data_IF_553448730679
#
_entry.id   IF_553448730679
#
_cell.length_a   1.000
_cell.length_b   1.000
_cell.length_c   1.000
_cell.angle_alpha   90.00
_cell.angle_beta   90.00
_cell.angle_gamma   90.00
#
_symmetry.space_group_name_H-M   'P 1'
#
loop_
_entity.id
_entity.type
_entity.pdbx_description
1 polymer ?
#
# COMPACT_ATOMS: atom_id res chain seq x y z
N UNK A 1 -0.46 15.96 12.50
CA UNK A 1 -1.20 16.21 11.00
C UNK A 1 0.23 15.38 10.56
N UNK A 2 1.62 15.70 10.24
CA UNK A 2 2.41 15.23 9.37
C UNK A 2 2.28 14.05 9.45
N UNK A 3 2.64 13.06 10.45
CA UNK A 3 3.18 11.89 10.56
C UNK A 3 1.02 11.18 9.49
N UNK A 4 0.51 11.55 10.03
CA UNK A 4 -1.30 11.88 9.32
C UNK A 4 -1.23 11.48 7.80
N UNK A 5 -0.73 12.78 7.31
CA UNK A 5 -0.35 13.28 5.50
C UNK A 5 0.85 12.36 5.78
N UNK A 6 1.62 11.75 5.77
CA UNK A 6 2.88 10.58 5.21
C UNK A 6 1.83 9.43 5.15
N UNK A 7 1.11 8.84 6.04
CA UNK A 7 0.11 7.85 5.92
C UNK A 7 -0.80 8.00 5.14
N UNK A 8 -1.35 8.89 4.49
CA UNK A 8 -2.50 9.31 3.56
C UNK A 8 -1.87 9.46 2.07
N UNK A 9 -0.40 9.84 2.25
CA UNK A 9 0.15 10.12 0.92
C UNK A 9 0.66 8.66 0.43
N UNK A 10 1.33 7.58 1.91
CA UNK A 10 1.87 6.43 1.35
C UNK A 10 0.47 5.51 0.88
N UNK A 11 -0.93 6.04 1.19
CA UNK A 11 -1.94 4.85 0.66
C UNK A 11 -1.93 5.35 -0.86
N UNK A 12 -1.73 6.63 -1.85
CA UNK A 12 -2.01 6.73 -2.44
C UNK A 12 -0.90 6.50 -3.78
N UNK A 13 0.33 5.77 -3.10
CA UNK A 13 1.77 5.57 -3.61
C UNK A 13 2.51 6.62 -3.79
N UNK A 14 2.37 7.73 -3.25
CA UNK A 14 3.25 9.25 -2.94
C UNK A 14 4.48 9.21 -2.31
N UNK A 15 4.94 7.89 -2.10
CA UNK A 15 6.42 7.68 -1.00
C UNK A 15 7.43 8.88 -1.28
N UNK A 16 7.64 9.37 -2.03
CA UNK A 16 8.30 10.42 -2.71
C UNK A 16 8.32 11.85 -1.71
N UNK A 17 6.86 11.77 -1.59
CA UNK A 17 6.78 13.05 -0.41
C UNK A 17 6.25 12.32 0.74
N UNK A 18 5.96 11.37 1.10
CA UNK A 18 4.92 10.77 2.23
C UNK A 18 6.81 10.30 3.14
N UNK A 19 7.71 9.88 2.31
CA UNK A 19 8.81 9.69 2.92
C UNK A 19 9.76 11.10 3.75
N UNK A 20 9.66 12.39 2.92
CA UNK A 20 9.69 13.72 3.86
C UNK A 20 8.67 13.70 4.99
N UNK A 21 7.72 13.17 4.68
CA UNK A 21 6.65 13.60 6.59
C UNK A 21 7.28 12.99 7.10
N UNK A 22 7.49 11.79 7.26
CA UNK A 22 8.18 10.42 8.04
C UNK A 22 9.36 10.74 8.20
N UNK A 23 10.23 10.89 7.80
CA UNK A 23 11.82 11.46 8.16
C UNK A 23 12.10 12.79 9.42
N UNK A 24 10.93 13.55 8.80
CA UNK A 24 10.85 14.94 9.74
C UNK A 24 9.93 14.70 10.84
N UNK A 25 8.98 13.67 11.07
CA UNK A 25 8.39 13.29 12.22
C UNK A 25 8.93 12.80 13.24
N UNK A 26 9.81 11.61 12.51
CA UNK A 26 11.01 10.87 13.10
C UNK A 26 12.32 11.85 13.97
N UNK A 27 12.40 12.90 13.88
CA UNK A 27 13.10 13.59 14.54
C UNK A 27 12.69 14.33 15.55
N UNK A 28 11.10 14.68 15.87
CA UNK A 28 10.49 14.89 17.03
C UNK A 28 10.15 13.70 17.54
N UNK A 29 10.08 12.51 17.44
CA UNK A 29 8.82 11.36 17.49
C UNK A 29 9.30 10.42 16.89
N UNK A 30 10.50 9.58 17.20
CA UNK A 30 11.10 8.23 16.55
C UNK A 30 9.63 7.48 16.75
N UNK A 31 8.84 7.29 16.48
CA UNK A 31 8.31 5.88 17.37
C UNK A 31 8.04 4.58 16.02
N UNK A 32 8.01 3.62 16.50
CA UNK A 32 8.53 2.36 15.55
C UNK A 32 7.15 2.26 14.53
N UNK A 33 5.91 3.10 14.63
CA UNK A 33 5.29 3.48 13.57
C UNK A 33 5.87 4.33 12.36
N UNK A 34 6.46 5.09 12.50
CA UNK A 34 6.91 6.21 11.69
C UNK A 34 8.27 5.03 10.99
N UNK A 35 9.41 5.21 11.65
CA UNK A 35 10.09 4.61 11.49
C UNK A 35 9.44 2.95 10.08
N UNK A 36 8.77 2.50 10.94
CA UNK A 36 8.07 1.18 9.45
C UNK A 36 7.68 1.67 8.31
N UNK A 37 6.75 2.91 8.53
CA UNK A 37 6.08 3.67 7.43
C UNK A 37 7.07 4.18 6.21
N UNK A 38 8.03 5.03 6.62
CA UNK A 38 8.84 5.81 6.03
C UNK A 38 9.76 4.14 5.44
N UNK A 39 10.29 3.23 6.19
CA UNK A 39 10.61 1.91 5.48
C UNK A 39 9.79 1.12 4.56
N UNK A 40 8.64 1.23 4.68
CA UNK A 40 7.24 0.42 3.59
C UNK A 40 7.25 1.42 2.76
N UNK A 41 7.54 2.70 2.52
CA UNK A 41 7.73 3.98 1.23
C UNK A 41 9.31 3.86 0.58
N UNK A 42 9.94 3.18 1.25
CA UNK A 42 11.48 2.95 0.59
C UNK A 42 11.82 1.60 -0.02
N UNK A 43 11.10 0.62 0.16
CA UNK A 43 10.82 -0.60 0.16
C UNK A 43 9.86 -0.67 -1.69
N UNK A 44 8.75 0.51 -1.53
CA UNK A 44 7.88 0.73 -2.23
C UNK A 44 8.01 1.66 -3.77
N UNK A 45 9.17 2.56 -3.28
CA UNK A 45 10.14 2.98 -4.51
C UNK A 45 11.42 1.89 -4.79
N UNK A 46 11.71 0.70 -4.23
CA UNK A 46 12.35 0.10 -4.55
C UNK A 46 11.30 -0.85 -5.72
N UNK A 47 10.43 -1.31 -5.29
CA UNK A 47 9.21 -1.76 -6.14
C UNK A 47 9.11 -1.33 -7.40
N UNK A 48 8.98 0.02 -7.64
CA UNK A 48 9.32 0.81 -8.85
C UNK A 48 10.12 0.44 -9.74
N UNK A 49 11.17 0.37 -9.34
CA UNK A 49 12.85 0.22 -10.02
C UNK A 49 12.91 -0.90 -10.28
N UNK A 50 12.28 -2.16 -9.96
CA UNK A 50 12.29 -3.45 -9.72
C UNK A 50 11.45 -3.68 -10.98
N UNK A 51 10.34 -3.12 -11.37
CA UNK A 51 9.22 -3.11 -12.51
C UNK A 51 8.73 -4.43 -12.40
N UNK A 52 8.68 -5.12 -13.25
CA UNK A 52 7.65 -6.40 -13.26
C UNK A 52 8.52 -7.60 -12.31
N UNK A 53 9.60 -7.43 -12.13
CA UNK A 53 10.60 -8.70 -11.10
C UNK A 53 9.92 -8.29 -9.85
N UNK A 54 9.02 -7.28 -9.19
CA UNK A 54 9.27 -6.92 -7.99
C UNK A 54 7.72 -8.06 -7.81
N UNK A 55 7.05 -8.53 -8.79
CA UNK A 55 5.77 -8.64 -8.86
C UNK A 55 6.06 -10.02 -9.39
N UNK A 56 6.72 -10.79 -9.22
CA UNK A 56 7.26 -12.39 -9.55
C UNK A 56 6.39 -13.12 -8.89
N UNK A 57 6.21 -12.82 -6.96
CA UNK A 57 5.25 -13.41 -6.44
C UNK A 57 4.75 -12.51 -5.72
N UNK A 58 3.29 -11.97 -5.38
CA UNK A 58 2.48 -10.98 -4.55
C UNK A 58 3.21 -10.92 -3.33
N UNK A 59 3.89 -10.13 -3.06
CA UNK A 59 4.15 -9.94 -1.40
C UNK A 59 3.39 -9.18 -1.03
N UNK A 60 2.83 -9.13 -0.14
CA UNK A 60 1.67 -8.25 0.35
C UNK A 60 2.59 -7.63 1.32
N UNK A 61 3.16 -6.01 1.68
CA UNK A 61 3.18 -5.26 2.74
C UNK A 61 2.69 -4.70 3.90
N UNK A 62 3.23 -4.71 4.85
CA UNK A 62 2.39 -3.78 5.73
C UNK A 62 2.53 -2.68 6.11
N UNK A 63 1.42 -1.66 6.16
CA UNK A 63 1.60 -0.22 6.73
C UNK A 63 0.71 -0.48 7.91
N UNK A 64 1.67 0.33 8.84
CA UNK A 64 1.44 0.89 9.80
C UNK A 64 -0.16 1.65 10.46
N UNK A 65 -1.13 1.79 10.94
CA UNK A 65 -1.85 2.50 10.58
C UNK A 65 -3.05 2.15 9.49
N UNK A 66 -2.40 1.04 9.07
CA UNK A 66 -2.78 0.20 7.76
C UNK A 66 -3.77 0.93 6.37
N UNK A 67 -2.95 0.49 5.35
CA UNK A 67 -3.44 0.10 4.18
C UNK A 67 -2.61 -0.44 3.11
N UNK A 68 -2.45 -1.44 2.61
CA UNK A 68 -1.64 -1.97 1.29
C UNK A 68 -1.47 -0.50 0.29
N UNK A 69 -0.24 -0.68 0.04
CA UNK A 69 0.10 0.49 -0.82
C UNK A 69 -0.68 0.10 -2.57
N UNK A 70 -1.39 1.12 -2.52
CA UNK A 70 -2.06 0.97 -4.15
C UNK A 70 -1.62 2.39 -5.18
N UNK A 71 -1.64 1.51 -6.33
CA UNK A 71 -1.67 2.48 -7.58
C UNK A 71 0.12 2.50 -7.38
N UNK A 72 0.26 1.10 -8.77
CA UNK A 72 1.55 0.89 -9.43
C UNK A 72 0.85 1.09 -11.22
N UNK A 73 1.72 1.57 -11.94
CA UNK A 73 1.75 1.44 -13.40
C UNK A 73 2.92 0.16 -13.32
N UNK A 74 3.26 -0.77 -13.81
CA UNK A 74 4.32 -1.09 -13.91
C UNK A 74 4.80 -0.37 -15.19
N UNK A 75 6.33 0.23 -14.84
CA UNK A 75 7.29 0.68 -15.22
C UNK A 75 7.45 -0.40 -16.22
N UNK A 76 8.03 -0.03 -17.91
CA UNK A 76 8.33 -0.95 -18.49
C UNK A 76 10.01 -0.90 -18.79
N UNK A 77 10.45 -1.90 -17.43
CA UNK A 77 11.48 -2.31 -17.51
C UNK A 77 11.78 -3.77 -18.46
N UNK A 78 13.14 -3.74 -18.98
CA UNK A 78 13.17 -4.52 -20.08
C UNK A 78 13.41 -6.44 -19.15
N UNK A 79 12.93 -6.96 -19.66
CA UNK A 79 13.21 -8.67 -19.42
C UNK A 79 14.61 -8.83 -18.79
N UNK A 80 15.24 -9.47 -18.22
CA UNK A 80 16.08 -10.12 -18.02
C UNK A 80 17.04 -8.92 -16.92
N UNK A 81 17.19 -7.87 -16.16
CA UNK A 81 17.48 -6.87 -16.08
C UNK A 81 17.95 -7.45 -13.94
N UNK A 82 19.25 -7.41 -13.92
CA UNK A 82 19.82 -7.37 -12.33
C UNK A 82 19.13 -6.24 -11.73
N UNK A 83 19.08 -6.58 -10.39
CA UNK A 83 18.67 -5.10 -9.33
C UNK A 83 18.96 -3.59 -9.15
N UNK A 84 18.39 -2.87 -9.94
CA UNK A 84 19.03 -1.80 -10.78
C UNK A 84 19.96 -0.94 -9.04
N UNK A 85 20.91 -0.29 -9.01
CA UNK A 85 21.63 0.17 -8.08
C UNK A 85 20.93 1.28 -7.19
N UNK A 86 19.86 1.68 -7.52
CA UNK A 86 18.87 2.92 -6.59
C UNK A 86 17.96 1.74 -6.26
N UNK A 87 17.25 0.49 -6.52
CA UNK A 87 16.51 -0.52 -5.92
C UNK A 87 17.37 -1.13 -4.74
N UNK A 88 18.59 -1.37 -4.71
CA UNK A 88 19.19 -1.97 -3.99
C UNK A 88 19.30 -0.99 -3.29
N UNK A 89 19.77 0.08 -2.87
CA UNK A 89 20.29 1.63 -1.73
C UNK A 89 19.05 1.29 -1.37
N UNK A 90 17.72 1.44 -1.93
CA UNK A 90 15.84 1.69 -1.43
C UNK A 90 15.88 0.35 -0.78
N UNK A 91 16.04 -0.96 -0.73
CA UNK A 91 16.06 -1.98 0.31
C UNK A 91 17.18 -1.85 1.55
N UNK A 92 17.79 -1.61 1.40
CA UNK A 92 18.93 -1.23 2.11
C UNK A 92 18.64 -0.18 3.18
N UNK A 93 17.96 0.90 2.68
CA UNK A 93 17.31 2.00 3.23
C UNK A 93 15.97 1.35 4.19
N UNK A 94 15.44 0.39 3.50
CA UNK A 94 13.85 0.25 4.38
C UNK A 94 14.36 -1.34 5.42
N UNK A 95 15.11 -1.90 4.99
CA UNK A 95 15.94 -2.81 5.65
C UNK A 95 16.33 -2.55 7.18
N UNK A 96 17.08 -1.18 7.06
CA UNK A 96 17.40 -0.17 8.20
C UNK A 96 16.73 0.65 8.77
N UNK A 97 15.11 0.73 8.57
CA UNK A 97 14.40 1.53 9.01
C UNK A 97 13.15 0.39 9.71
N UNK A 98 13.32 -1.05 8.94
CA UNK A 98 12.27 -2.18 9.84
C UNK A 98 13.22 -2.43 11.32
N UNK A 99 14.79 -2.65 10.93
CA UNK A 99 15.68 -3.30 12.34
C UNK A 99 15.32 -2.09 13.17
N UNK A 100 15.72 -0.78 12.75
CA UNK A 100 15.54 0.31 13.54
C UNK A 100 13.83 0.48 14.75
N UNK A 101 12.31 0.00 13.95
CA UNK A 101 11.38 -0.01 14.33
C UNK A 101 11.42 -1.81 15.75
N UNK A 102 12.27 -3.01 15.19
CA UNK A 102 12.34 -4.17 15.93
C UNK A 102 13.12 -3.61 16.88
N UNK A 103 14.26 -2.91 16.98
CA UNK A 103 14.93 -2.26 17.88
C UNK A 103 13.97 -1.83 19.14
N UNK A 104 13.17 -1.19 18.39
CA UNK A 104 12.03 -0.27 19.56
C UNK A 104 10.74 -1.59 20.49
N UNK A 105 10.63 -2.25 19.42
CA UNK A 105 9.64 -3.10 19.71
C UNK A 105 9.65 -4.59 18.89
N UNK A 106 10.71 -5.68 19.42
CA UNK A 106 10.73 -6.91 18.68
C UNK A 106 9.75 -7.81 18.00
N UNK A 107 8.64 -7.81 18.78
CA UNK A 107 7.19 -8.10 18.70
C UNK A 107 6.66 -7.05 17.65
N UNK A 108 6.90 -6.56 16.89
CA UNK A 108 6.13 -5.50 16.21
C UNK A 108 6.18 -6.21 14.65
N UNK A 109 4.42 -6.74 14.71
CA UNK A 109 4.42 -7.64 13.58
C UNK A 109 4.79 -6.73 11.91
N UNK A 110 4.11 -5.44 12.04
CA UNK A 110 4.64 -5.08 10.33
C UNK A 110 5.81 -4.89 9.75
N UNK A 111 6.78 -4.82 10.94
CA UNK A 111 7.98 -4.24 10.69
C UNK A 111 8.55 -6.20 10.50
N UNK A 112 8.38 -7.08 10.93
CA UNK A 112 8.61 -8.39 10.91
C UNK A 112 8.40 -9.03 9.83
N UNK A 113 7.03 -8.33 8.71
CA UNK A 113 6.66 -9.06 8.00
C UNK A 113 7.12 -8.22 6.74
N UNK A 114 7.62 -6.53 6.90
CA UNK A 114 8.37 -5.89 5.84
C UNK A 114 9.39 -6.04 5.59
N UNK A 115 10.40 -6.69 6.63
CA UNK A 115 11.81 -6.95 6.77
C UNK A 115 11.82 -8.52 5.98
N UNK A 116 11.04 -9.47 6.53
CA UNK A 116 11.44 -10.42 5.69
C UNK A 116 10.86 -10.80 4.09
N UNK A 117 10.15 -9.52 3.74
CA UNK A 117 10.23 -9.04 2.09
C UNK A 117 11.17 -8.55 1.81
N UNK A 118 11.71 -7.47 2.54
CA UNK A 118 12.89 -6.77 2.26
C UNK A 118 13.82 -7.43 1.96
N UNK A 119 14.22 -8.34 2.95
CA UNK A 119 15.50 -9.52 3.26
C UNK A 119 15.31 -10.48 1.71
N UNK A 120 14.49 -10.77 0.87
CA UNK A 120 13.42 -12.08 0.38
C UNK A 120 14.02 -10.87 -0.90
N UNK A 121 13.67 -10.02 -1.19
CA UNK A 121 14.01 -8.81 -2.75
C UNK A 121 15.88 -8.74 -2.69
N UNK A 122 16.29 -8.76 -1.39
CA UNK A 122 17.73 -8.65 -1.50
C UNK A 122 18.63 -10.17 -1.69
N UNK A 123 17.77 -11.15 -1.81
CA UNK A 123 18.46 -12.38 -1.78
C UNK A 123 18.88 -12.64 -0.26
N UNK A 124 18.71 -12.04 0.63
CA UNK A 124 19.45 -12.90 2.30
C UNK A 124 18.31 -13.49 2.57
N UNK A 125 18.16 -15.13 1.97
CA UNK A 125 17.51 -15.91 2.47
C UNK A 125 17.09 -16.18 3.92
N UNK A 126 18.55 -16.30 4.99
CA UNK A 126 18.33 -16.78 6.10
C UNK A 126 18.11 -15.73 7.01
N UNK A 127 18.05 -14.13 6.46
CA UNK A 127 17.12 -12.98 7.28
C UNK A 127 15.67 -13.02 7.14
N UNK A 128 15.36 -13.52 5.75
CA UNK A 128 13.88 -13.45 4.92
C UNK A 128 13.24 -14.41 6.22
N UNK A 129 13.90 -15.96 6.60
CA UNK A 129 13.36 -16.72 6.81
C UNK A 129 13.30 -16.45 8.58
N UNK A 130 14.35 -16.22 9.46
CA UNK A 130 14.02 -15.54 10.11
C UNK A 130 12.74 -14.87 10.84
N UNK A 131 12.87 -13.35 10.01
CA UNK A 131 11.75 -12.96 10.29
C UNK A 131 9.95 -13.00 9.88
N UNK A 132 10.18 -13.98 8.51
CA UNK A 132 8.71 -13.99 8.56
C UNK A 132 8.61 -15.75 9.45
N UNK A 133 9.31 -16.11 10.18
CA UNK A 133 9.07 -17.21 11.24
C UNK A 133 8.80 -16.28 12.35
N UNK A 134 9.47 -15.21 12.76
CA UNK A 134 8.89 -14.43 14.06
C UNK A 134 7.58 -13.76 13.17
N UNK A 135 7.06 -13.20 12.59
CA UNK A 135 6.12 -12.74 12.04
C UNK A 135 4.63 -14.00 12.16
N UNK A 136 4.89 -15.17 11.82
CA UNK A 136 3.72 -16.52 11.87
C UNK A 136 4.31 -16.72 12.89
N UNK A 137 4.78 -16.71 14.17
CA UNK A 137 4.54 -17.28 15.63
C UNK A 137 4.03 -16.01 16.36
N UNK A 138 4.04 -14.88 15.31
CA UNK A 138 3.33 -13.63 16.55
C UNK A 138 1.91 -13.51 15.86
N UNK A 139 1.63 -14.08 14.60
CA UNK A 139 -0.34 -14.20 13.89
C UNK A 139 0.15 -15.59 13.34
N UNK A 140 -0.07 -16.87 14.01
CA UNK A 140 -0.17 -18.44 13.24
C UNK A 140 -1.81 -18.27 12.33
N UNK A 141 -3.01 -17.48 12.96
CA UNK A 141 -3.79 -17.50 12.17
C UNK A 141 -3.83 -16.67 10.90
N UNK A 142 -2.96 -15.60 10.96
CA UNK A 142 -3.39 -14.60 9.60
C UNK A 142 -2.73 -15.27 8.19
N UNK A 143 -3.68 -15.59 7.05
CA UNK A 143 -3.50 -16.37 6.18
C UNK A 143 -2.62 -15.73 5.27
N UNK A 144 -2.04 -14.51 5.39
CA UNK A 144 -1.55 -13.37 4.25
C UNK A 144 -0.30 -14.10 5.41
N UNK A 145 0.04 -14.21 6.45
CA UNK A 145 0.86 -14.18 7.09
C UNK A 145 1.71 -15.96 6.60
N UNK A 146 0.78 -16.83 6.65
CA UNK A 146 1.24 -18.11 6.46
C UNK A 146 1.33 -18.82 4.52
N UNK A 147 0.62 -17.49 3.64
CA UNK A 147 1.20 -17.61 2.84
C UNK A 147 2.68 -16.90 2.34
N UNK A 148 3.18 -16.21 3.02
CA UNK A 148 3.98 -15.49 2.83
C UNK A 148 5.59 -16.77 3.46
N UNK A 149 4.95 -17.14 4.76
CA UNK A 149 6.31 -17.93 5.23
C UNK A 149 6.48 -19.31 4.36
N UNK A 150 5.15 -19.87 3.89
CA UNK A 150 5.41 -20.98 2.59
C UNK A 150 6.36 -20.33 2.06
N UNK A 151 6.00 -19.09 1.14
CA UNK A 151 7.14 -18.86 0.17
C UNK A 151 8.14 -18.59 0.65
N UNK A 152 8.45 -17.67 1.65
CA UNK A 152 9.54 -17.52 2.12
C UNK A 152 10.53 -18.28 2.14
N UNK A 153 10.46 -19.59 2.45
CA UNK A 153 10.69 -20.67 3.20
C UNK A 153 10.73 -21.74 1.91
N UNK A 154 10.22 -21.58 1.11
CA UNK A 154 10.62 -22.87 0.14
C UNK A 154 11.81 -21.81 -0.54
N UNK A 155 13.11 -22.86 -0.43
CA UNK A 155 14.36 -22.86 -0.66
C UNK A 155 14.44 -23.17 -1.87
N UNK A 156 14.04 -23.48 -2.81
CA UNK A 156 14.05 -23.80 -4.77
C UNK A 156 14.29 -25.43 -4.60
N UNK A 157 14.31 -25.90 -3.17
CA UNK A 157 14.45 -27.67 -3.17
C UNK A 157 13.54 -28.67 -3.06
N UNK A 158 12.20 -28.16 -2.64
CA UNK A 158 11.20 -28.69 -2.18
C UNK A 158 9.74 -27.99 -2.69
N UNK A 159 9.73 -27.81 -4.40
CA UNK A 159 8.60 -26.97 -4.79
C UNK A 159 7.28 -27.40 -4.48
N UNK A 160 7.50 -29.08 -4.57
CA UNK A 160 5.98 -29.89 -4.50
C UNK A 160 5.46 -29.90 -2.92
N UNK A 161 6.18 -29.29 -2.07
CA UNK A 161 5.68 -29.17 -0.50
C UNK A 161 4.80 -27.67 -0.22
N UNK A 162 5.97 -26.79 -1.08
CA UNK A 162 5.43 -25.78 -0.95
C UNK A 162 4.20 -25.19 -2.09
N UNK A 163 3.79 -26.22 -2.92
CA UNK A 163 2.81 -25.90 -3.87
C UNK A 163 1.50 -26.38 -2.98
N UNK A 164 1.72 -27.80 -2.27
CA UNK A 164 1.01 -28.49 -1.32
C UNK A 164 0.31 -27.59 -0.45
N UNK A 165 1.20 -27.10 0.09
CA UNK A 165 0.99 -26.24 1.39
C UNK A 165 0.13 -24.66 1.15
N UNK A 166 0.54 -23.85 0.24
CA UNK A 166 -0.56 -22.94 -0.67
C UNK A 166 -1.53 -23.92 -0.96
N UNK A 167 -2.00 -24.96 -1.66
CA UNK A 167 -3.18 -25.65 -2.13
C UNK A 167 -3.58 -25.90 -0.59
N UNK A 168 -3.60 -26.51 0.12
CA UNK A 168 -4.16 -26.42 1.67
C UNK A 168 -4.76 -25.28 2.42
N UNK A 169 -3.68 -24.24 2.45
CA UNK A 169 -4.06 -23.01 2.79
C UNK A 169 -5.25 -22.36 2.08
N UNK A 170 -5.55 -22.47 0.60
CA UNK A 170 -6.06 -21.75 -0.48
C UNK A 170 -7.53 -22.78 -0.21
N UNK A 171 -8.04 -23.74 0.73
CA UNK A 171 -8.95 -24.51 0.85
C UNK A 171 -9.80 -23.86 2.32
N UNK A 172 -9.25 -22.87 2.50
CA UNK A 172 -9.48 -21.89 4.00
C UNK A 172 -10.42 -20.94 3.52
N UNK A 173 -11.53 -20.72 4.44
CA UNK A 173 -12.67 -19.29 4.18
C UNK A 173 -11.93 -18.22 4.11
N UNK A 174 -12.14 -17.21 3.15
CA UNK A 174 -11.60 -15.77 2.86
C UNK A 174 -10.20 -16.06 3.08
N UNK A 175 -9.62 -16.94 1.76
CA UNK A 175 -8.04 -16.95 1.50
C UNK A 175 -7.83 -15.95 0.77
N UNK A 176 -6.72 -14.82 1.37
CA UNK A 176 -6.04 -13.82 0.38
C UNK A 176 -5.99 -14.31 -0.97
N UNK A 177 -6.07 -13.35 -2.13
CA UNK A 177 -5.82 -13.91 -3.46
C UNK A 177 -4.47 -13.67 -4.01
N UNK A 178 -3.54 -13.50 -3.05
CA UNK A 178 -2.05 -13.37 -3.17
C UNK A 178 -1.58 -14.95 -3.07
N UNK A 179 -2.40 -15.83 -2.08
CA UNK A 179 -1.97 -17.39 -1.90
C UNK A 179 -2.16 -18.26 -3.17
N UNK A 180 -3.52 -17.92 -4.13
CA UNK A 180 -4.20 -18.13 -5.23
C UNK A 180 -2.69 -17.43 -6.19
N UNK A 181 -2.39 -16.70 -6.20
CA UNK A 181 -1.34 -15.94 -7.14
C UNK A 181 0.05 -16.73 -6.78
N UNK A 182 0.39 -16.66 -5.92
CA UNK A 182 1.46 -17.40 -5.67
C UNK A 182 1.73 -19.12 -5.80
N UNK A 183 0.88 -19.60 -5.47
CA UNK A 183 0.55 -21.00 -6.30
C UNK A 183 0.90 -20.96 -7.41
N UNK A 184 -0.13 -20.56 -8.39
CA UNK A 184 -0.07 -20.30 -9.78
C UNK A 184 1.29 -20.07 -10.16
N UNK A 185 1.89 -19.29 -9.77
CA UNK A 185 3.63 -19.05 -9.97
C UNK A 185 4.55 -19.96 -9.78
N UNK A 186 4.28 -20.46 -8.62
CA UNK A 186 5.27 -21.78 -7.95
C UNK A 186 4.74 -23.25 -9.52
N UNK A 187 3.60 -23.56 -9.65
CA UNK A 187 2.92 -24.25 -10.44
C UNK A 187 3.79 -23.62 -12.09
N UNK A 188 4.06 -22.17 -12.44
CA UNK A 188 4.56 -22.13 -13.43
C UNK A 188 6.34 -22.44 -14.13
N UNK A 189 6.98 -21.83 -12.56
CA UNK A 189 7.96 -22.01 -12.36
C UNK A 189 8.57 -23.47 -12.43
N UNK A 190 7.99 -24.00 -11.92
CA UNK A 190 8.53 -25.65 -12.06
C UNK A 190 7.84 -26.55 -12.91
N UNK A 191 6.99 -26.34 -14.26
CA UNK A 191 6.28 -26.66 -15.36
C UNK A 191 5.06 -27.57 -14.82
N UNK A 192 4.53 -27.29 -13.74
CA UNK A 192 3.71 -28.01 -13.16
C UNK A 192 1.99 -27.65 -13.82
N UNK A 193 1.19 -28.68 -13.76
CA UNK A 193 -0.13 -28.41 -14.48
C UNK A 193 -0.97 -27.99 -13.45
N UNK A 194 -2.21 -27.65 -13.88
CA UNK A 194 -3.44 -26.45 -12.73
C UNK A 194 -3.37 -24.97 -12.67
N UNK A 195 -1.90 -24.78 -12.96
CA UNK A 195 -1.87 -22.90 -13.45
C UNK A 195 -3.04 -22.30 -13.68
N UNK A 196 -3.79 -22.50 -15.16
CA UNK A 196 -4.35 -21.83 -16.00
C UNK A 196 -5.83 -21.80 -15.12
N UNK A 197 -5.92 -22.81 -14.31
CA UNK A 197 -7.49 -22.94 -14.09
C UNK A 197 -7.20 -21.75 -12.74
N UNK A 198 -5.89 -21.36 -12.00
CA UNK A 198 -6.26 -20.67 -10.91
C UNK A 198 -5.83 -19.13 -11.82
N UNK A 199 -5.48 -18.60 -12.60
CA UNK A 199 -4.67 -17.48 -13.78
C UNK A 199 -6.78 -17.40 -13.90
N UNK A 200 -7.97 -18.26 -14.25
CA UNK A 200 -8.87 -17.60 -14.66
C UNK A 200 -9.66 -17.34 -13.33
N UNK A 201 -9.38 -17.72 -12.56
CA UNK A 201 -10.58 -17.98 -10.95
C UNK A 201 -9.78 -16.36 -10.45
N UNK A 202 -8.48 -16.04 -10.74
CA UNK A 202 -8.14 -14.97 -10.68
C UNK A 202 -8.43 -13.76 -11.24
N UNK A 203 -8.75 -13.98 -12.80
CA UNK A 203 -9.14 -12.95 -13.78
C UNK A 203 -10.58 -12.31 -13.70
N UNK A 204 -11.23 -13.68 -12.94
CA UNK A 204 -12.99 -13.24 -12.60
C UNK A 204 -12.87 -12.16 -11.77
N UNK A 205 -11.76 -12.43 -10.64
CA UNK A 205 -11.86 -11.61 -9.44
C UNK A 205 -10.73 -10.16 -9.75
N UNK A 206 -10.22 -9.71 -11.60
CA UNK A 206 -9.48 -8.48 -11.65
C UNK A 206 -9.67 -7.29 -10.49
N UNK A 207 -11.01 -7.04 -10.68
CA UNK A 207 -11.91 -5.74 -9.85
C UNK A 207 -10.76 -5.69 -8.66
N UNK A 208 -10.82 -7.15 -7.74
CA UNK A 208 -10.11 -7.41 -6.23
C UNK A 208 -8.44 -6.99 -5.98
N UNK A 209 -7.86 -7.15 -7.79
CA UNK A 209 -6.36 -7.42 -7.83
C UNK A 209 -5.85 -6.15 -7.36
N UNK A 210 -4.76 -5.84 -6.77
CA UNK A 210 -4.03 -4.58 -7.28
C UNK A 210 -3.43 -4.02 -8.43
N UNK A 211 -3.24 -3.12 -8.90
CA UNK A 211 -2.58 -2.71 -10.74
C UNK A 211 -1.95 -3.49 -10.75
N UNK A 212 -0.69 -3.67 -10.60
CA UNK A 212 0.27 -4.34 -11.16
C UNK A 212 -0.06 -6.19 -10.97
N UNK A 213 -0.56 -6.42 -9.67
CA UNK A 213 -1.08 -8.14 -10.18
C UNK A 213 -2.07 -8.39 -11.03
N UNK A 214 -3.01 -7.24 -11.13
CA UNK A 214 -4.14 -7.60 -12.42
C UNK A 214 -3.69 -7.22 -14.02
N UNK A 215 -2.96 -6.60 -13.82
CA UNK A 215 -2.31 -6.49 -15.25
C UNK A 215 -1.18 -7.67 -15.59
N UNK A 216 -0.82 -8.07 -14.46
CA UNK A 216 0.48 -9.46 -14.76
C UNK A 216 -0.68 -11.00 -15.16
N UNK A 217 -1.91 -10.54 -14.12
CA UNK A 217 -3.65 -11.89 -14.91
C UNK A 217 -3.63 -11.60 -15.52
N UNK A 218 -4.22 -10.14 -16.52
CA UNK A 218 -4.35 -9.73 -17.34
C UNK A 218 -3.43 -10.24 -18.87
N UNK A 219 -2.34 -10.20 -18.59
CA UNK A 219 -1.16 -10.33 -19.99
C UNK A 219 -1.48 -12.39 -19.89
N UNK A 220 -1.79 -12.94 -18.76
CA UNK A 220 -1.81 -14.59 -18.49
C UNK A 220 -2.79 -15.07 -19.35
N UNK A 221 -4.29 -14.23 -18.86
CA UNK A 221 -5.57 -14.88 -19.63
C UNK A 221 -6.26 -13.52 -19.43
N UNK A 222 -7.77 -13.28 -20.28
CA UNK A 222 -8.27 -12.21 -20.68
C UNK A 222 -9.12 -12.11 -19.40
N UNK A 223 -9.23 -10.75 -18.59
CA UNK A 223 -9.67 -10.35 -18.10
C UNK A 223 -11.39 -9.74 -19.06
N UNK A 224 -12.37 -9.90 -17.94
CA UNK A 224 -13.24 -9.15 -18.59
C UNK A 224 -12.94 -7.47 -18.40
N UNK A 225 -13.28 -6.58 -20.08
CA UNK A 225 -13.08 -5.09 -19.59
C UNK A 225 -14.31 -4.65 -18.63
N UNK A 226 -13.37 -4.15 -17.25
CA UNK A 226 -14.37 -3.27 -16.98
C UNK A 226 -15.04 -2.38 -17.81
N UNK A 227 -16.22 -1.77 -17.87
CA UNK A 227 -16.43 -0.53 -18.73
C UNK A 227 -16.29 0.30 -17.83
N UNK A 228 -15.46 1.64 -17.95
CA UNK A 228 -15.57 2.73 -17.44
C UNK A 228 -16.63 3.41 -17.42
N UNK A 229 -17.21 3.54 -15.75
CA UNK A 229 -18.46 4.69 -16.15
C UNK A 229 -18.01 5.41 -15.42
N UNK A 230 -18.42 6.66 -15.28
CA UNK A 230 -18.11 7.82 -14.97
C UNK A 230 -18.96 8.19 -13.63
N UNK A 231 -18.20 8.40 -12.29
CA UNK A 231 -18.72 8.58 -11.28
C UNK A 231 -20.22 9.13 -11.47
N UNK A 232 -20.98 8.76 -10.36
CA UNK A 232 -22.68 9.68 -10.35
C UNK A 232 -22.53 11.03 -9.49
N UNK A 233 -21.71 10.81 -8.18
CA UNK A 233 -20.85 11.96 -7.99
C UNK A 233 -19.80 12.77 -7.54
N UNK A 234 -20.13 13.79 -6.71
CA UNK A 234 -18.25 14.91 -6.79
C UNK A 234 -18.38 14.65 -5.50
N UNK A 235 -16.86 14.88 -5.13
CA UNK A 235 -16.66 15.91 -3.77
C UNK A 235 -17.12 17.03 -3.89
N UNK A 236 -17.42 17.61 -2.87
CA UNK A 236 -17.77 19.15 -2.64
C UNK A 236 -16.70 19.62 -2.05
N UNK A 237 -15.41 19.80 -2.76
CA UNK A 237 -14.08 20.20 -1.77
C UNK A 237 -14.22 21.72 -1.35
N UNK A 238 -13.66 22.38 -0.39
CA UNK A 238 -14.42 23.57 0.05
C UNK A 238 -13.12 24.04 -1.00
N UNK A 239 -11.39 23.78 -1.36
CA UNK A 239 -10.44 24.43 -2.39
C UNK A 239 -10.69 23.12 -3.25
N UNK A 240 -10.51 24.13 -4.03
CA UNK A 240 -10.25 22.76 -5.74
C UNK A 240 -8.88 22.13 -5.83
N UNK A 241 -8.19 21.05 -5.81
CA UNK A 241 -6.64 20.68 -6.36
C UNK A 241 -6.07 21.62 -7.02
N UNK A 242 -5.04 21.32 -6.82
CA UNK A 242 -3.86 22.13 -7.55
C UNK A 242 -4.19 23.74 -7.90
N UNK A 243 -4.70 24.08 -7.18
CA UNK A 243 -5.16 25.54 -7.20
C UNK A 243 -3.75 26.26 -6.07
N UNK A 244 -3.16 27.29 -6.67
CA UNK A 244 -1.96 27.99 -5.54
C UNK A 244 -2.39 28.41 -4.18
N UNK A 245 -1.36 28.33 -3.16
CA UNK A 245 -2.23 28.45 -1.91
C UNK A 245 -2.33 30.03 -1.61
N UNK A 246 -1.05 30.62 -2.19
CA UNK A 246 -0.87 32.61 -1.77
C UNK A 246 -2.19 33.26 -2.02
N UNK A 247 -2.99 32.81 -3.17
CA UNK A 247 -3.80 33.84 -3.70
C UNK A 247 -5.59 33.20 -3.55
N UNK A 248 -5.39 32.11 -2.58
CA UNK A 248 -6.76 31.52 -2.42
C UNK A 248 -7.33 32.05 -1.17
N UNK A 249 -8.34 33.33 -1.33
CA UNK A 249 -9.18 33.55 -0.23
C UNK A 249 -9.73 32.45 0.89
N UNK A 250 -10.10 31.69 0.18
CA UNK A 250 -10.49 30.12 1.01
C UNK A 250 -9.90 29.79 1.76
N UNK A 251 -7.90 29.65 1.90
CA UNK A 251 -7.40 29.59 2.70
C UNK A 251 -6.83 30.39 3.80
N UNK A 252 -6.80 31.53 3.00
CA UNK A 252 -6.69 32.43 3.73
C UNK A 252 -7.54 33.10 5.46
N UNK A 253 -8.49 32.18 5.31
CA UNK A 253 -8.80 32.28 6.33
C UNK A 253 -9.43 31.05 7.01
N UNK A 254 -8.15 30.07 7.02
CA UNK A 254 -8.13 29.04 8.01
C UNK A 254 -6.78 28.98 8.48
N UNK A 255 -6.91 27.99 10.13
CA UNK A 255 -5.95 28.42 10.53
C UNK A 255 -4.71 27.44 9.87
N UNK A 256 -3.36 28.19 9.97
CA UNK A 256 -2.76 27.27 9.00
C UNK A 256 -1.77 26.72 10.00
N UNK A 257 -1.26 25.64 10.06
CA UNK A 257 0.25 24.55 11.13
C UNK A 257 0.86 25.60 11.36
N UNK A 258 1.44 25.72 12.51
CA UNK A 258 2.80 26.70 12.25
C UNK A 258 3.75 25.83 11.59
N UNK A 259 4.94 26.75 11.11
CA UNK A 259 5.92 26.58 10.12
C UNK A 259 6.62 25.41 10.55
N UNK A 260 6.71 24.19 11.05
CA UNK A 260 7.89 22.93 11.46
C UNK A 260 8.90 23.35 10.02
N UNK A 261 9.89 23.73 10.03
CA UNK A 261 10.91 23.64 8.90
C UNK A 261 11.38 22.38 9.25
N UNK A 262 10.98 21.65 8.23
CA UNK A 262 10.57 20.29 8.09
C UNK A 262 11.94 19.43 7.35
N UNK A 263 13.10 20.61 7.21
CA UNK A 263 13.95 20.43 5.86
C UNK A 263 13.19 21.37 4.92
N UNK A 264 13.57 21.17 3.57
CA UNK A 264 13.95 21.91 2.25
C UNK A 264 12.49 21.41 1.55
N UNK A 265 11.60 21.34 2.35
CA UNK A 265 9.96 21.58 1.49
C UNK A 265 9.56 22.60 2.42
N UNK A 266 8.89 23.44 1.52
CA UNK A 266 7.79 24.21 1.70
C UNK A 266 6.71 23.75 2.03
N UNK A 267 6.13 22.72 2.75
CA UNK A 267 4.88 22.39 3.15
C UNK A 267 3.52 23.59 3.89
N UNK A 268 2.54 22.94 3.72
CA UNK A 268 1.47 23.99 4.15
C UNK A 268 -0.03 23.58 4.48
N UNK A 269 -0.04 22.81 5.49
CA UNK A 269 -1.35 22.20 6.33
C UNK A 269 -2.11 23.25 6.73
N UNK A 270 -3.49 23.62 6.31
CA UNK A 270 -4.38 24.24 6.68
C UNK A 270 -5.54 23.80 7.34
N UNK A 271 -6.50 24.20 7.99
CA UNK A 271 -7.40 23.44 8.83
C UNK A 271 -8.13 24.41 9.08
N UNK A 272 -9.54 23.52 8.47
CA UNK A 272 -10.74 24.81 8.73
C UNK A 272 -11.89 23.56 10.22
N UNK A 273 -11.22 24.41 11.00
CA UNK A 273 -11.79 23.73 12.30
C UNK A 273 -11.83 22.37 12.80
N UNK A 274 -12.61 21.74 12.72
CA UNK A 274 -12.94 19.68 12.56
C UNK A 274 -13.54 19.28 10.92
N UNK A 275 -14.02 20.36 10.07
CA UNK A 275 -14.39 19.79 9.13
C UNK A 275 -13.45 19.60 7.81
N UNK A 276 -12.35 20.23 7.68
CA UNK A 276 -11.23 20.08 6.49
C UNK A 276 -10.19 19.99 7.04
N UNK A 277 -9.23 19.78 6.30
CA UNK A 277 -7.85 19.64 6.48
C UNK A 277 -7.28 19.62 4.98
N UNK A 278 -6.69 20.65 4.56
CA UNK A 278 -5.82 20.89 3.24
C UNK A 278 -3.94 20.36 3.40
N UNK A 279 -3.66 19.45 2.69
CA UNK A 279 -2.27 19.44 2.42
C UNK A 279 -1.68 20.28 1.03
N UNK A 280 -0.90 21.43 1.25
CA UNK A 280 0.04 21.84 0.04
C UNK A 280 1.26 21.15 -0.04
N UNK A 281 1.61 20.96 -1.26
CA UNK A 281 3.21 20.87 -1.13
C UNK A 281 3.20 21.81 -2.66
N UNK A 282 4.19 22.10 -2.58
CA UNK A 282 4.95 23.34 -3.75
C UNK A 282 4.30 24.84 -3.65
N UNK A 283 3.40 24.95 -2.94
CA UNK A 283 2.37 26.01 -2.49
C UNK A 283 1.10 25.77 -3.83
N UNK A 284 1.02 24.25 -3.91
CA UNK A 284 -0.37 24.03 -4.62
C UNK A 284 -1.11 22.88 -3.73
N UNK A 285 -2.95 23.14 -3.43
CA UNK A 285 -2.80 22.18 -3.08
C UNK A 285 -3.07 20.46 -2.91
N UNK A 286 -2.41 19.56 -2.61
CA UNK A 286 -1.87 18.50 -3.03
C UNK A 286 -2.75 17.71 -2.28
N UNK A 287 -3.53 17.58 -1.79
CA UNK A 287 -4.84 16.71 -0.87
C UNK A 287 -5.86 17.33 -0.25
N UNK A 288 -6.95 16.98 -0.15
CA UNK A 288 -7.90 17.86 0.69
C UNK A 288 -8.62 16.66 1.88
N UNK A 289 -8.54 16.85 2.81
CA UNK A 289 -9.35 15.96 3.89
C UNK A 289 -10.64 16.18 4.13
N UNK A 290 -11.59 15.81 3.84
CA UNK A 290 -13.00 16.03 4.33
C UNK A 290 -13.27 15.04 5.68
N UNK A 291 -13.88 15.76 6.74
CA UNK A 291 -13.98 15.11 7.90
C UNK A 291 -15.94 15.61 8.05
N UNK A 292 -16.63 15.31 9.36
CA UNK A 292 -17.59 15.36 9.71
C UNK A 292 -18.90 15.01 9.17
N UNK A 293 -19.51 13.82 8.21
CA UNK A 293 -20.24 14.07 7.31
C UNK A 293 -21.79 13.77 7.96
N UNK A 294 -22.76 14.35 7.95
CA UNK A 294 -24.05 14.35 8.46
C UNK A 294 -25.09 13.41 7.76
N UNK A 295 -24.60 13.05 6.57
CA UNK A 295 -25.57 11.88 5.89
C UNK A 295 -24.73 11.27 5.10
N UNK A 296 -24.15 11.15 4.69
CA UNK A 296 -22.58 10.32 4.05
C UNK A 296 -22.73 9.02 4.96
N UNK A 297 -22.87 7.89 4.35
CA UNK A 297 -22.92 6.65 4.61
C UNK A 297 -22.27 5.67 4.11
N UNK A 298 -21.62 4.45 4.01
CA UNK A 298 -20.37 3.90 3.65
C UNK A 298 -21.36 3.48 1.92
N UNK A 299 -22.87 3.02 1.85
CA UNK A 299 -23.29 2.62 0.95
C UNK A 299 -23.28 3.54 -0.52
N UNK A 300 -23.54 4.73 0.12
CA UNK A 300 -22.97 5.78 -0.59
C UNK A 300 -22.08 5.88 -1.63
N UNK A 301 -20.99 5.71 -0.70
CA UNK A 301 -19.35 5.93 -1.54
C UNK A 301 -19.48 5.35 -2.89
N UNK A 302 -19.90 4.56 -3.55
CA UNK A 302 -20.45 3.62 -4.66
C UNK A 302 -20.39 4.63 -5.62
N UNK A 303 -21.46 6.03 -5.56
CA UNK A 303 -21.73 6.95 -6.23
C UNK A 303 -21.13 7.44 -6.92
N UNK A 304 -19.17 7.87 -5.74
CA UNK A 304 -18.41 8.89 -6.06
C UNK A 304 -17.06 7.81 -6.64
N UNK A 305 -17.29 6.47 -7.13
CA UNK A 305 -16.49 5.98 -8.39
C UNK A 305 -17.11 5.16 -8.96
N UNK A 306 -16.55 5.48 -10.77
CA UNK A 306 -17.19 4.54 -11.74
C UNK A 306 -16.83 3.20 -11.94
N UNK A 307 -16.19 2.86 -10.47
CA UNK A 307 -15.63 1.12 -10.45
C UNK A 307 -15.77 0.60 -9.23
N UNK A 308 -16.21 -0.61 -8.72
CA UNK A 308 -15.87 -1.36 -7.99
C UNK A 308 -15.13 -0.57 -6.67
N UNK A 309 -15.27 -0.40 -5.43
CA UNK A 309 -14.42 -0.04 -4.84
C UNK A 309 -13.32 -0.99 -3.90
N UNK A 310 -12.37 -0.83 -3.60
CA UNK A 310 -11.48 -1.70 -3.19
C UNK A 310 -11.49 -1.39 -1.82
N UNK A 311 -11.43 -2.76 -1.45
CA UNK A 311 -12.12 -2.77 0.49
C UNK A 311 -10.66 -3.19 1.13
N UNK A 312 -10.37 -2.78 2.06
CA UNK A 312 -9.07 -3.02 3.44
C UNK A 312 -9.27 -2.82 4.60
N UNK A 313 -9.08 -3.96 5.35
CA UNK A 313 -9.16 -3.80 6.48
C UNK A 313 -8.51 -2.99 7.34
N UNK A 314 -8.63 -2.23 8.28
CA UNK A 314 -7.41 -1.16 9.08
C UNK A 314 -7.73 -1.49 10.31
N UNK A 315 -6.18 -0.86 11.55
CA UNK A 315 -6.57 -0.89 12.75
C UNK A 315 -7.92 -0.43 13.13
N UNK A 316 -8.18 0.60 13.20
CA UNK A 316 -9.63 1.52 13.27
C UNK A 316 -10.34 1.65 12.11
N UNK A 317 -10.74 0.17 11.64
CA UNK A 317 -11.77 0.23 10.86
C UNK A 317 -11.56 -0.39 9.28
N UNK A 318 -12.00 0.08 8.49
CA UNK A 318 -12.09 -0.40 6.74
C UNK A 318 -11.55 0.82 6.07
N UNK A 319 -10.99 0.94 4.86
CA UNK A 319 -10.14 1.87 4.24
C UNK A 319 -11.37 1.47 2.89
N UNK A 320 -11.97 2.21 2.37
CA UNK A 320 -12.83 2.18 0.96
C UNK A 320 -12.25 2.98 -0.12
N UNK A 321 -11.66 2.36 -1.11
CA UNK A 321 -10.57 3.39 -1.86
C UNK A 321 -11.56 3.57 -3.37
N UNK A 322 -11.50 4.50 -4.36
CA UNK A 322 -11.17 4.32 -5.61
C UNK A 322 -9.94 4.79 -6.44
N UNK A 323 -9.68 4.06 -6.72
CA UNK A 323 -7.98 3.80 -7.45
C UNK A 323 -7.53 4.54 -6.49
N UNK A 324 -6.85 5.30 -6.94
CA UNK A 324 -5.55 6.86 -6.75
C UNK A 324 -6.33 8.04 -6.32
N UNK A 325 -7.41 8.19 -6.42
CA UNK A 325 -8.36 9.48 -6.68
C UNK A 325 -9.00 9.90 -5.34
N UNK A 326 -9.67 8.73 -4.57
CA UNK A 326 -9.47 8.98 -2.91
C UNK A 326 -10.02 7.89 -2.20
N UNK A 327 -9.99 8.02 -1.11
CA UNK A 327 -10.32 6.73 -0.10
C UNK A 327 -11.02 7.78 0.90
N UNK A 328 -11.82 6.64 1.62
CA UNK A 328 -12.34 7.04 2.74
C UNK A 328 -12.47 6.08 4.03
N UNK A 329 -11.70 6.55 5.05
CA UNK A 329 -11.70 5.62 6.52
C UNK A 329 -13.31 5.42 7.04
N UNK A 330 -13.65 4.40 7.45
CA UNK A 330 -14.67 3.82 7.23
C UNK A 330 -14.38 3.35 9.54
N UNK A 331 -15.10 3.73 10.19
CA UNK A 331 -14.85 3.56 11.39
C UNK A 331 -16.27 3.10 12.18
N UNK A 332 -16.64 2.23 13.13
CA UNK A 332 -17.51 1.76 13.61
C UNK A 332 -18.73 2.28 12.66
N UNK A 333 -18.37 1.68 11.41
CA UNK A 333 -19.65 2.23 10.58
C UNK A 333 -19.93 3.24 9.88
N UNK A 334 -18.90 4.56 10.27
CA UNK A 334 -19.24 5.53 9.77
C UNK A 334 -18.04 6.45 8.89
N UNK A 335 -18.51 6.62 8.06
CA UNK A 335 -17.40 7.59 7.08
C UNK A 335 -16.84 8.53 7.96
N UNK A 336 -15.59 8.49 8.32
CA UNK A 336 -14.88 9.16 9.76
C UNK A 336 -13.91 10.02 8.70
N UNK A 337 -13.24 9.89 7.26
CA UNK A 337 -12.37 10.80 6.59
C UNK A 337 -12.61 10.37 5.36
N UNK A 338 -12.69 11.80 4.69
CA UNK A 338 -12.18 11.11 2.84
C UNK A 338 -10.91 12.17 2.69
N UNK A 339 -10.20 11.32 2.27
CA UNK A 339 -8.90 12.13 1.60
C UNK A 339 -8.97 12.31 0.07
N UNK A 340 -8.78 13.19 -0.05
CA UNK A 340 -9.23 13.44 -1.96
C UNK A 340 -7.75 14.03 -2.10
N UNK A 341 -7.25 13.39 -3.31
CA UNK A 341 -5.85 13.69 -4.48
C UNK A 341 -6.37 14.03 -5.41
N UNK A 342 -5.77 14.81 -6.38
CA UNK A 342 -5.39 14.78 -7.88
C UNK A 342 -5.11 13.49 -8.18
N UNK A 343 -6.07 13.25 -9.25
CA UNK A 343 -5.63 11.86 -10.27
C UNK A 343 -4.30 12.83 -10.98
N UNK A 344 -3.59 11.22 -11.54
CA UNK A 344 -2.26 12.01 -12.49
C UNK A 344 -2.72 11.66 -13.91
#
# INVERSE_FOLDING_TARGET
PYFQFGVRLSHFNRCDEAVYFFKAFSTVFPAREVVNNWGLCELQRARQELGKAAYTYWLPSMLDVTSQIDGFSLPSVPKGEEMSSLARRLLKKAKASFNKALVMEPSYLPANVNLAITAFYLEEHLEAQAAIEKAYQLAPNDLEIQGLHILIKYQHKQPQKAIQALEKLAQQPNVPLSVFYNRARLLEQHGRSGADDIWQQLARQAAKLPEPIRHLVCEKTACAVQRKQSPKATWGLPVKLGVRTRRNKTLARWQKSQKVRLYDIYEQIYRQNDTAEVLALKGRVAMVVLKKFERLTQDDLSAYCGQPLRERTVVSGTILSCRDYWAALIVDEKVKEVWVVKGY
#
